data_IF_467493545786
#
_entry.id   IF_467493545786
#
_cell.length_a   1.000
_cell.length_b   1.000
_cell.length_c   1.000
_cell.angle_alpha   90.00
_cell.angle_beta   90.00
_cell.angle_gamma   90.00
#
_symmetry.space_group_name_H-M   'P 1'
#
loop_
_entity.id
_entity.type
_entity.pdbx_description
1 polymer ?
#
# COMPACT_ATOMS: atom_id res chain seq x y z
N UNK A 1 -6.42 15.88 -5.52
CA UNK A 1 -7.45 14.68 -5.22
C UNK A 1 -7.74 14.23 -6.78
N UNK A 2 -6.91 13.09 -6.90
CA UNK A 2 -6.53 12.20 -8.50
C UNK A 2 -8.08 11.79 -8.84
N UNK A 3 -7.70 11.49 -10.29
CA UNK A 3 -8.99 11.32 -11.18
C UNK A 3 -8.76 9.57 -11.03
N UNK A 4 -10.28 9.23 -11.20
CA UNK A 4 -10.52 7.86 -10.69
C UNK A 4 -9.07 6.29 -11.33
N UNK A 5 -8.80 7.01 -12.19
CA UNK A 5 -7.78 6.12 -13.15
C UNK A 5 -6.48 5.99 -11.94
N UNK A 6 -6.19 7.11 -11.81
CA UNK A 6 -4.74 7.02 -11.03
C UNK A 6 -5.02 6.72 -9.61
N UNK A 7 -6.28 6.58 -8.77
CA UNK A 7 -6.78 6.19 -7.62
C UNK A 7 -6.35 4.54 -7.58
N UNK A 8 -6.21 3.91 -8.83
CA UNK A 8 -6.56 2.16 -8.76
C UNK A 8 -4.75 2.21 -9.43
N UNK A 9 -3.88 3.02 -10.04
CA UNK A 9 -2.54 2.70 -10.45
C UNK A 9 -2.03 3.01 -9.02
N UNK A 10 -2.32 4.00 -8.23
CA UNK A 10 -1.81 4.60 -6.74
C UNK A 10 -1.90 2.84 -5.93
N UNK A 11 -3.35 2.39 -5.78
CA UNK A 11 -3.53 1.16 -4.62
C UNK A 11 -2.85 -0.02 -5.31
N UNK A 12 -2.50 -0.15 -6.87
CA UNK A 12 -1.54 -1.42 -7.38
C UNK A 12 -0.19 -0.80 -6.98
N UNK A 13 0.40 0.52 -7.04
CA UNK A 13 2.06 0.83 -6.69
C UNK A 13 2.08 0.78 -4.92
N UNK A 14 1.25 0.96 -4.17
CA UNK A 14 1.47 0.89 -3.11
C UNK A 14 1.21 -0.80 -2.65
N UNK A 15 0.77 -1.66 -3.00
CA UNK A 15 0.55 -3.30 -2.89
C UNK A 15 2.14 -3.94 -3.21
N UNK A 16 2.36 -2.90 -4.65
CA UNK A 16 3.24 -3.86 -5.06
C UNK A 16 4.61 -3.17 -4.45
N UNK A 17 4.89 -2.23 -4.10
CA UNK A 17 5.77 -1.39 -3.22
C UNK A 17 6.14 -2.30 -1.96
N UNK A 18 4.92 -2.48 -1.07
CA UNK A 18 4.85 -2.79 0.16
C UNK A 18 5.41 -4.37 0.14
N UNK A 19 5.18 -5.52 -0.67
CA UNK A 19 5.51 -6.34 -1.29
C UNK A 19 6.99 -6.91 -1.30
N UNK A 20 7.20 -5.88 -2.18
CA UNK A 20 9.11 -5.69 -2.69
C UNK A 20 9.40 -5.44 -1.33
N UNK A 21 9.09 -4.57 -0.74
CA UNK A 21 9.98 -3.87 0.76
C UNK A 21 9.56 -4.91 1.88
N UNK A 22 8.60 -6.36 1.63
CA UNK A 22 8.63 -7.54 2.66
C UNK A 22 9.80 -8.75 2.35
N UNK A 23 10.64 -8.76 1.09
CA UNK A 23 11.54 -9.22 0.87
C UNK A 23 12.44 -9.53 1.70
N UNK A 24 12.14 -10.35 2.64
CA UNK A 24 13.08 -11.09 3.57
C UNK A 24 12.21 -10.98 5.27
N UNK A 25 11.20 -10.00 5.24
CA UNK A 25 10.14 -10.68 6.12
C UNK A 25 8.89 -9.78 5.64
N UNK A 26 7.85 -10.35 5.69
CA UNK A 26 6.79 -9.93 4.68
C UNK A 26 5.84 -8.67 5.95
N UNK A 27 5.99 -9.38 7.32
CA UNK A 27 5.27 -8.55 8.39
C UNK A 27 6.04 -7.64 8.72
N UNK A 28 6.78 -7.16 8.04
CA UNK A 28 7.55 -5.33 8.37
C UNK A 28 6.91 -4.58 7.63
N UNK A 29 6.84 -3.39 9.16
CA UNK A 29 5.33 -2.38 8.28
C UNK A 29 6.61 -1.34 7.96
N UNK A 30 5.83 -0.88 6.58
CA UNK A 30 6.85 0.23 6.11
C UNK A 30 6.45 1.83 6.30
N UNK A 31 7.50 2.52 6.25
CA UNK A 31 6.84 4.14 6.76
C UNK A 31 6.11 4.57 5.73
N UNK A 32 5.15 4.87 6.02
CA UNK A 32 3.91 5.54 5.38
C UNK A 32 4.29 7.38 4.43
N UNK A 33 5.09 8.06 5.34
CA UNK A 33 6.20 9.06 4.66
C UNK A 33 7.32 8.68 3.47
N UNK A 34 8.52 7.51 3.83
CA UNK A 34 9.01 7.29 2.76
C UNK A 34 8.23 6.97 1.48
N UNK A 35 7.44 5.77 2.11
CA UNK A 35 6.72 5.28 1.02
C UNK A 35 6.08 6.18 -0.22
N UNK A 36 5.38 7.25 0.46
CA UNK A 36 4.52 8.04 -0.25
C UNK A 36 5.63 8.58 -1.32
N UNK A 37 6.55 9.03 -0.63
CA UNK A 37 8.11 9.83 -1.34
C UNK A 37 8.56 9.13 -2.49
N UNK A 38 8.62 7.86 -2.47
CA UNK A 38 9.20 6.61 -2.86
C UNK A 38 8.42 6.74 -4.58
N UNK A 39 6.79 6.94 -4.47
CA UNK A 39 5.97 6.96 -5.13
C UNK A 39 5.36 7.60 -5.85
N UNK A 40 5.76 8.82 -5.22
CA UNK A 40 5.16 10.29 -6.05
C UNK A 40 3.74 10.45 -5.70
N UNK A 41 3.57 9.69 -4.69
CA UNK A 41 2.05 9.89 -4.16
C UNK A 41 1.13 11.27 -3.52
N UNK A 42 0.83 12.23 -3.93
CA UNK A 42 0.44 13.45 -3.10
C UNK A 42 -0.86 12.72 -1.73
N UNK A 43 -0.30 13.52 -0.62
CA UNK A 43 -0.57 12.91 0.90
C UNK A 43 -2.56 12.64 0.82
N UNK A 44 -3.07 13.45 0.29
CA UNK A 44 -4.33 13.00 0.67
C UNK A 44 -4.56 11.91 -0.48
N UNK A 45 -4.11 11.92 -1.46
CA UNK A 45 -4.16 10.80 -2.78
C UNK A 45 -3.17 8.96 -1.54
N UNK A 46 -2.52 9.89 -1.02
CA UNK A 46 -1.86 8.07 -0.19
C UNK A 46 -2.95 7.64 0.56
N UNK A 47 -3.19 8.56 1.50
CA UNK A 47 -4.46 8.80 2.47
C UNK A 47 -5.98 7.58 2.27
N UNK A 48 -6.45 8.55 0.97
CA UNK A 48 -7.22 7.78 0.59
C UNK A 48 -6.94 6.67 -0.26
N UNK A 49 -5.69 6.28 -0.92
CA UNK A 49 -5.59 4.54 -0.95
C UNK A 49 -5.62 3.63 0.54
N UNK A 50 -4.61 3.80 0.78
CA UNK A 50 -4.75 3.24 2.34
C UNK A 50 -5.79 3.14 2.68
N UNK A 51 -6.48 4.02 3.03
CA UNK A 51 -8.34 3.61 3.72
C UNK A 51 -8.85 2.92 2.97
N UNK A 52 -8.80 2.62 1.44
CA UNK A 52 -9.18 1.65 1.11
C UNK A 52 -8.83 0.61 0.51
N UNK A 53 -7.29 0.09 0.27
CA UNK A 53 -6.99 -1.20 0.73
C UNK A 53 -7.24 -1.73 2.03
N UNK A 54 -7.00 -0.88 3.36
CA UNK A 54 -7.32 -1.25 4.71
C UNK A 54 -8.83 -2.21 5.07
N UNK A 55 -9.62 -0.94 4.51
CA UNK A 55 -10.84 -1.49 3.96
C UNK A 55 -11.62 -3.04 3.22
N UNK A 56 -10.27 -3.16 2.81
CA UNK A 56 -11.04 -4.39 1.94
C UNK A 56 -9.56 -5.43 2.66
N UNK A 57 -8.64 -5.69 3.91
CA UNK A 57 -8.24 -6.05 4.46
C UNK A 57 -6.86 -6.10 3.75
N UNK A 58 -6.48 -6.05 2.82
CA UNK A 58 -5.45 -6.12 1.88
C UNK A 58 -3.96 -5.74 2.93
N UNK A 59 -4.05 -4.54 3.81
CA UNK A 59 -3.29 -3.97 4.89
C UNK A 59 -3.99 -3.54 5.57
N UNK A 60 -3.10 -3.23 7.33
CA UNK A 60 -3.06 -3.30 8.35
C UNK A 60 -2.17 -1.44 8.03
N UNK A 61 -3.16 0.16 8.57
CA UNK A 61 -2.25 0.80 8.54
C UNK A 61 -2.40 1.57 10.16
N UNK A 62 -1.46 2.31 10.40
CA UNK A 62 -1.19 2.63 11.76
C UNK A 62 -1.10 4.19 11.20
N UNK A 63 -2.06 4.87 11.40
CA UNK A 63 -2.61 5.92 10.94
C UNK A 63 -1.84 7.00 11.89
N UNK A 64 -1.17 8.34 11.73
CA UNK A 64 -0.61 9.44 12.14
C UNK A 64 -1.64 10.77 12.12
N UNK A 65 -0.69 11.72 13.12
CA UNK A 65 -1.67 12.88 12.53
C UNK A 65 -2.15 13.73 11.20
N UNK A 66 -3.48 13.78 11.15
CA UNK A 66 -4.25 14.09 9.91
C UNK A 66 -4.49 13.03 9.03
N UNK A 67 -4.83 12.63 9.34
CA UNK A 67 -5.04 10.59 8.85
C UNK A 67 -3.80 10.32 8.18
N UNK A 68 -2.83 10.67 7.72
CA UNK A 68 -1.40 10.55 6.96
C UNK A 68 -0.81 9.12 7.66
N UNK A 69 -0.62 7.77 6.43
CA UNK A 69 -0.41 6.67 6.92
C UNK A 69 0.76 6.63 7.43
N UNK A 70 1.23 7.07 9.17
CA UNK A 70 2.54 6.04 9.92
C UNK A 70 3.46 5.16 9.71
N UNK A 71 2.41 3.85 9.48
CA UNK A 71 2.92 2.82 9.01
C UNK A 71 2.20 1.96 8.26
N UNK A 72 2.75 0.69 7.25
CA UNK A 72 1.59 0.17 6.54
C UNK A 72 2.23 -1.06 6.04
N UNK A 73 1.37 -2.15 6.49
CA UNK A 73 1.88 -3.34 6.56
C UNK A 73 0.79 -4.46 5.60
N UNK A 74 1.61 -5.16 4.87
CA UNK A 74 0.96 -5.80 4.64
C UNK A 74 -0.02 -7.26 5.26
N UNK A 75 -1.44 -7.63 4.97
CA UNK A 75 -2.04 -8.72 5.59
C UNK A 75 -1.70 -10.05 4.96
N UNK A 76 -1.82 -10.96 5.55
CA UNK A 76 -1.97 -12.29 4.98
C UNK A 76 -2.18 -12.14 3.50
N UNK A 77 -3.91 -12.03 3.77
CA UNK A 77 -4.49 -11.69 2.78
C UNK A 77 -3.98 -10.90 1.41
N UNK A 78 -3.58 -9.80 1.55
CA UNK A 78 -2.68 -8.93 0.92
C UNK A 78 -1.36 -9.77 -0.17
N UNK A 79 -0.45 -10.60 0.83
CA UNK A 79 0.49 -11.33 0.48
C UNK A 79 -0.10 -12.46 -0.64
N UNK A 80 -0.86 -12.96 -0.06
CA UNK A 80 -1.53 -13.80 -1.15
C UNK A 80 -1.85 -13.32 -2.37
N UNK A 81 -2.66 -12.43 -2.55
CA UNK A 81 -2.88 -11.51 -3.47
C UNK A 81 -2.02 -11.26 -4.44
N UNK A 82 -1.20 -11.02 -4.07
CA UNK A 82 0.36 -10.28 -4.51
C UNK A 82 0.71 -11.24 -5.26
N UNK A 83 1.38 -12.79 -4.72
CA UNK A 83 1.48 -13.76 -5.21
C UNK A 83 1.02 -14.55 -6.26
N UNK A 84 -0.70 -14.81 -6.03
CA UNK A 84 -1.85 -14.84 -7.21
C UNK A 84 -1.11 -14.31 -8.57
N UNK A 85 -1.09 -12.75 -8.37
CA UNK A 85 -0.48 -11.75 -9.56
C UNK A 85 1.14 -11.95 -10.34
N UNK A 86 1.71 -12.35 -9.18
CA UNK A 86 2.96 -12.88 -9.51
C UNK A 86 2.78 -13.76 -10.37
N UNK A 87 2.41 -15.04 -10.01
CA UNK A 87 1.83 -16.57 -10.70
C UNK A 87 0.94 -16.38 -11.83
N UNK A 88 0.27 -15.30 -11.87
CA UNK A 88 -0.20 -14.92 -13.32
C UNK A 88 0.09 -14.47 -13.99
N UNK A 89 1.48 -13.53 -13.92
CA UNK A 89 1.92 -12.87 -14.96
C UNK A 89 3.28 -14.13 -15.53
N UNK A 90 3.54 -15.18 -15.18
CA UNK A 90 4.87 -15.81 -15.72
C UNK A 90 3.84 -16.92 -16.55
#
# INVERSE_FOLDING_TARGET
MAILRDRKTYRERIMQALYQAAEGNRLLGVDGAKLRTDLGIPEQDMAAACMYLAGEGRVVVDWGRGNSPAMITLTHQGIRQMETEEEGRG
#
